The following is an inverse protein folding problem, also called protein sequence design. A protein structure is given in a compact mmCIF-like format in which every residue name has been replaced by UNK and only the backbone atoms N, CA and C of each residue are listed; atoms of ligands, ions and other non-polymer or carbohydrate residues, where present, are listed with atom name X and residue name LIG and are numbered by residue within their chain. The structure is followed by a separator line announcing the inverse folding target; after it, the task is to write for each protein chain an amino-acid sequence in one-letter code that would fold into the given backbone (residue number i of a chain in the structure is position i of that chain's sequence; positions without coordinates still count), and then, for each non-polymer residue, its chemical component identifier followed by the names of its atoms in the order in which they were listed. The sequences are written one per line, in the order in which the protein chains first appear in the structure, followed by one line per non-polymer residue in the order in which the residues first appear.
data_IF_125869049253
#
_entry.id   IF_125869049253
#
_cell.length_a   1.000
_cell.length_b   1.000
_cell.length_c   1.000
_cell.angle_alpha   90.00
_cell.angle_beta   90.00
_cell.angle_gamma   90.00
#
_symmetry.space_group_name_H-M   'P 1'
#
loop_
_entity.id
_entity.type
_entity.pdbx_description
1 polymer ?
#
# COMPACT_ATOMS: atom_id res chain seq x y z
N UNK A 1 -15.16 -25.08 2.15
CA UNK A 1 -14.01 -23.97 1.74
C UNK A 1 -13.42 -22.87 2.97
N UNK A 2 -11.86 -23.44 3.13
CA UNK A 2 -11.39 -22.42 4.20
C UNK A 2 -11.33 -21.26 3.65
N UNK A 3 -11.59 -20.40 4.83
CA UNK A 3 -11.45 -18.63 4.17
C UNK A 3 -9.92 -18.82 4.69
N UNK A 4 -9.35 -17.54 4.22
CA UNK A 4 -7.92 -17.23 4.58
C UNK A 4 -7.91 -16.29 5.72
N UNK A 5 -7.41 -16.67 6.45
CA UNK A 5 -7.07 -15.89 8.15
C UNK A 5 -5.79 -15.14 8.20
N UNK A 6 -5.80 -14.30 8.00
CA UNK A 6 -3.96 -13.41 8.16
C UNK A 6 -4.54 -12.54 9.44
N UNK A 7 -3.47 -12.83 10.42
CA UNK A 7 -3.49 -12.76 11.53
C UNK A 7 -2.68 -10.62 11.51
N UNK A 8 -3.19 -9.75 12.45
CA UNK A 8 -2.64 -8.61 12.43
C UNK A 8 -1.05 -8.65 12.50
N UNK A 9 -0.39 -7.27 11.96
CA UNK A 9 0.79 -7.79 12.03
C UNK A 9 1.47 -5.93 12.43
N UNK A 10 2.41 -5.92 12.87
CA UNK A 10 2.46 -4.40 13.39
C UNK A 10 4.35 -4.37 13.54
N UNK A 11 4.52 -3.29 12.93
CA UNK A 11 6.10 -2.83 13.41
C UNK A 11 5.99 -1.24 13.83
N UNK A 12 7.51 -1.48 14.75
CA UNK A 12 7.50 -0.16 15.05
C UNK A 12 8.78 0.41 15.11
N UNK A 13 9.03 1.51 15.27
CA UNK A 13 9.83 2.41 14.74
C UNK A 13 9.76 4.00 15.41
N UNK A 14 10.85 3.96 16.75
CA UNK A 14 10.66 5.29 17.28
C UNK A 14 9.02 5.39 17.89
N UNK A 15 8.21 7.15 17.63
CA UNK A 15 7.17 6.81 18.08
C UNK A 15 5.82 6.56 16.47
N UNK A 16 6.79 6.08 15.63
CA UNK A 16 6.01 5.26 14.19
C UNK A 16 5.40 4.00 14.26
N UNK A 17 4.26 4.07 14.11
CA UNK A 17 3.60 2.17 13.89
C UNK A 17 3.10 2.20 12.68
N UNK A 18 3.41 0.62 11.99
CA UNK A 18 2.60 0.62 10.74
C UNK A 18 1.62 -0.64 11.28
N UNK A 19 0.77 -0.79 10.84
CA UNK A 19 -0.56 -1.95 11.44
C UNK A 19 -1.25 -2.46 10.46
N UNK A 20 -1.30 -3.59 10.21
CA UNK A 20 -2.54 -4.46 9.11
C UNK A 20 -3.64 -4.44 10.11
N UNK A 21 -3.81 -3.86 11.29
CA UNK A 21 -5.37 -3.92 11.52
C UNK A 21 -6.60 -2.38 10.85
N UNK A 22 -7.31 -3.22 10.44
CA UNK A 22 -8.24 -2.55 9.79
C UNK A 22 -8.82 -1.74 10.84
N UNK A 23 -9.18 -2.19 12.01
CA UNK A 23 -10.00 -1.48 13.01
C UNK A 23 -9.48 -0.11 13.29
N UNK A 24 -8.21 0.17 13.19
CA UNK A 24 -7.60 0.99 13.19
C UNK A 24 -7.73 2.50 11.86
N UNK A 25 -8.33 1.48 11.21
CA UNK A 25 -7.86 2.46 9.71
C UNK A 25 -9.00 3.76 10.14
N UNK A 26 -8.29 5.08 9.31
CA UNK A 26 -9.27 6.26 9.56
C UNK A 26 -9.67 6.33 8.09
N UNK A 27 -10.62 5.64 7.71
CA UNK A 27 -11.16 5.82 6.71
C UNK A 27 -11.50 7.36 6.03
N UNK A 28 -12.11 7.85 6.33
CA UNK A 28 -12.35 9.35 6.43
C UNK A 28 -10.55 9.73 5.34
N UNK A 29 -9.82 9.44 6.60
CA UNK A 29 -8.25 10.85 5.88
C UNK A 29 -7.95 9.55 4.59
N UNK A 30 -8.26 8.73 5.01
CA UNK A 30 -7.64 7.54 3.60
C UNK A 30 -8.49 8.23 2.41
N UNK A 31 -9.80 7.96 2.88
CA UNK A 31 -10.28 8.83 1.54
C UNK A 31 -10.05 10.53 0.50
N UNK A 32 -10.03 11.11 2.00
CA UNK A 32 -9.33 12.11 1.04
C UNK A 32 -8.32 12.38 0.76
N UNK A 33 -7.14 11.79 1.08
CA UNK A 33 -5.55 11.51 0.96
C UNK A 33 -6.24 10.77 -1.23
N UNK A 34 -7.12 10.18 -1.29
CA UNK A 34 -6.88 9.57 -2.61
C UNK A 34 -8.15 10.53 -3.10
N UNK A 35 -9.20 11.10 -3.04
CA UNK A 35 -10.35 11.83 -3.76
C UNK A 35 -9.85 12.92 -4.02
N UNK A 36 -9.11 13.89 -3.16
CA UNK A 36 -8.26 15.13 -3.33
C UNK A 36 -7.30 15.31 -3.52
N UNK A 37 -6.14 14.32 -2.86
CA UNK A 37 -5.12 14.81 -2.65
C UNK A 37 -4.00 13.51 -4.41
N UNK A 38 -4.69 13.00 -4.42
CA UNK A 38 -4.08 11.90 -5.06
C UNK A 38 -4.30 11.95 -6.78
N UNK A 39 -3.35 12.19 -7.51
CA UNK A 39 -3.52 12.09 -8.96
C UNK A 39 -4.19 10.84 -9.33
N UNK A 40 -3.82 9.74 -9.18
CA UNK A 40 -4.59 8.34 -9.34
C UNK A 40 -6.18 8.07 -9.21
N UNK A 41 -6.92 8.58 -8.23
CA UNK A 41 -7.88 8.14 -7.84
C UNK A 41 -8.55 9.31 -7.35
N UNK A 42 -8.43 10.94 -8.01
CA UNK A 42 -8.60 11.74 -8.08
C UNK A 42 -10.32 12.04 -8.18
N UNK A 43 -11.41 12.33 -7.19
CA UNK A 43 -12.77 12.53 -7.35
C UNK A 43 -13.52 11.18 -7.24
N UNK A 44 -13.14 9.65 -6.67
CA UNK A 44 -13.04 8.87 -6.44
C UNK A 44 -14.37 8.75 -5.23
N UNK A 45 -15.53 7.89 -5.50
CA UNK A 45 -16.27 8.35 -4.34
C UNK A 45 -16.36 7.06 -3.19
N UNK A 46 -16.73 7.65 -2.13
CA UNK A 46 -16.10 6.80 -0.90
C UNK A 46 -16.46 5.50 -0.68
N UNK A 47 -17.93 5.22 -1.61
CA UNK A 47 -18.19 3.67 -1.20
C UNK A 47 -16.81 2.56 -2.32
N UNK A 48 -16.07 3.20 -3.51
CA UNK A 48 -15.30 2.71 -3.84
C UNK A 48 -13.81 2.64 -3.01
N UNK A 49 -13.62 3.73 -2.48
CA UNK A 49 -12.02 3.27 -1.29
C UNK A 49 -12.78 2.57 -0.62
N UNK A 50 -13.52 2.34 0.11
CA UNK A 50 -14.04 1.19 1.27
C UNK A 50 -13.93 -0.08 0.43
N UNK A 51 -14.79 -0.76 -0.69
CA UNK A 51 -14.65 -1.24 -1.18
C UNK A 51 -12.77 -1.94 -1.59
N UNK A 52 -12.37 -0.98 -2.06
CA UNK A 52 -10.94 -1.55 -2.71
C UNK A 52 -9.97 -2.04 -1.30
N UNK A 53 -9.99 -1.34 -0.29
CA UNK A 53 -9.49 -1.51 1.01
C UNK A 53 -10.28 -2.94 1.45
N UNK A 54 -11.78 -3.23 1.46
CA UNK A 54 -11.90 -4.62 1.70
C UNK A 54 -11.08 -5.69 0.89
N UNK A 55 -11.06 -5.17 -0.53
CA UNK A 55 -10.51 -6.42 -1.14
C UNK A 55 -9.22 -6.46 -0.95
N UNK A 56 -8.28 -5.76 -0.60
CA UNK A 56 -6.95 -5.66 -0.24
C UNK A 56 -6.45 -5.90 0.96
N UNK A 57 -5.37 -5.93 1.04
CA UNK A 57 -4.32 -5.98 2.58
C UNK A 57 -3.87 -4.36 2.72
N UNK A 58 -4.42 -3.81 3.83
CA UNK A 58 -3.98 -2.72 4.04
C UNK A 58 -3.38 -2.66 5.23
N UNK A 59 -2.28 -1.71 4.65
CA UNK A 59 -1.25 -0.87 6.26
C UNK A 59 -1.61 0.76 6.16
N UNK A 60 -1.92 0.63 7.76
CA UNK A 60 -2.13 1.33 8.23
C UNK A 60 -0.47 2.29 8.74
N UNK A 61 0.20 3.56 8.36
CA UNK A 61 1.28 4.45 9.54
C UNK A 61 0.59 5.12 10.07
N UNK A 62 1.22 5.51 11.49
CA UNK A 62 0.41 6.00 12.82
C UNK A 62 1.65 6.67 13.08
N UNK A 63 1.25 7.75 13.76
CA UNK A 63 2.44 8.90 14.87
C UNK A 63 1.58 8.21 15.78
N UNK A 64 1.78 7.70 17.07
CA UNK A 64 0.90 7.59 18.56
C UNK A 64 -0.66 6.72 17.45
N UNK A 65 -1.42 7.68 17.58
CA UNK A 65 -3.08 7.32 17.57
C UNK A 65 -3.41 7.70 16.50
N UNK A 66 -2.60 9.04 15.57
CA UNK A 66 -3.03 9.91 14.45
C UNK A 66 -2.41 8.72 13.32
N UNK A 67 -3.37 8.58 12.20
CA UNK A 67 -2.90 8.06 10.98
C UNK A 67 -2.37 9.12 10.27
N UNK A 68 -1.68 8.68 9.61
CA UNK A 68 -0.35 9.31 9.00
C UNK A 68 0.14 8.89 7.31
N UNK A 69 -0.05 8.06 7.15
CA UNK A 69 0.17 7.09 5.86
C UNK A 69 -0.72 5.82 5.61
N UNK A 70 -0.32 5.93 4.84
CA UNK A 70 -1.61 4.35 3.97
C UNK A 70 -0.74 3.46 3.01
N UNK A 71 -1.17 2.02 2.35
CA UNK A 71 -0.70 1.50 1.62
C UNK A 71 -1.58 0.30 1.62
N UNK A 72 -2.24 -0.24 0.72
CA UNK A 72 -2.64 -1.41 0.27
C UNK A 72 -1.84 -2.57 -0.68
N UNK A 73 -2.10 -3.91 -0.67
CA UNK A 73 -1.65 -4.29 -1.68
C UNK A 73 -2.39 -5.17 -2.06
N UNK A 74 -2.65 -5.48 -2.99
CA UNK A 74 -3.94 -6.39 -3.96
C UNK A 74 -2.57 -7.69 -4.09
N UNK A 75 -3.23 -9.10 -3.12
CA UNK A 75 -2.56 -9.76 -3.17
C UNK A 75 -3.29 -11.32 -3.29
N UNK A 76 -3.13 -12.44 -3.62
CA UNK A 76 -3.10 -14.16 -3.38
C UNK A 76 -2.83 -14.26 -2.40
N UNK A 77 -1.45 -13.68 -1.88
CA UNK A 77 -0.49 -14.57 -0.51
C UNK A 77 0.60 -15.45 -0.77
N UNK A 78 0.20 -15.67 -2.72
CA UNK A 78 1.20 -16.75 -3.04
C UNK A 78 1.67 -16.61 -4.52
N UNK A 79 1.35 -15.74 -5.44
CA UNK A 79 1.41 -16.01 -6.83
C UNK A 79 2.13 -14.53 -6.88
N UNK A 80 0.91 -13.72 -6.43
CA UNK A 80 0.81 -11.90 -7.09
C UNK A 80 0.49 -10.97 -6.33
N UNK A 81 1.60 -9.97 -6.03
CA UNK A 81 1.26 -8.51 -5.15
C UNK A 81 1.63 -7.41 -5.56
N UNK A 82 0.67 -6.34 -5.79
CA UNK A 82 0.71 -5.59 -6.58
C UNK A 82 0.31 -4.23 -5.30
N UNK A 83 1.75 -3.05 -5.08
CA UNK A 83 1.37 -2.07 -4.04
C UNK A 83 0.25 -0.95 -4.78
N UNK A 84 0.36 -0.57 -3.82
CA UNK A 84 -0.87 0.17 -4.40
C UNK A 84 -1.31 1.74 -3.29
N UNK A 85 -1.82 2.85 -3.51
CA UNK A 85 -2.23 3.85 -3.01
C UNK A 85 -1.46 4.11 -1.57
N UNK A 86 -0.03 4.15 -2.05
CA UNK A 86 1.32 4.69 -1.27
C UNK A 86 0.88 6.14 -0.84
N UNK A 87 0.71 6.46 0.41
CA UNK A 87 0.61 8.14 0.73
C UNK A 87 1.09 8.16 2.30
N UNK A 88 1.99 9.70 2.38
CA UNK A 88 2.08 9.82 3.12
C UNK A 88 1.61 11.24 3.69
N UNK A 89 1.41 11.97 4.97
CA UNK A 89 0.49 13.67 5.13
C UNK A 89 1.51 14.11 4.54
N UNK A 90 1.20 15.09 3.93
CA UNK A 90 1.82 16.19 3.33
C UNK A 90 2.84 16.72 4.65
N UNK A 91 2.44 16.78 5.54
CA UNK A 91 3.43 17.63 7.41
C UNK A 91 4.21 16.18 7.71
N UNK A 92 4.36 15.20 7.17
CA UNK A 92 5.31 13.78 7.40
C UNK A 92 6.22 13.64 6.58
N UNK A 93 6.38 14.23 5.06
CA UNK A 93 7.31 13.81 4.21
C UNK A 93 8.11 13.99 4.57
N UNK A 94 9.11 13.57 3.98
CA UNK A 94 10.73 14.29 3.71
C UNK A 94 11.58 13.52 5.51
N UNK A 95 10.87 12.71 5.93
CA UNK A 95 11.18 11.68 7.36
C UNK A 95 11.40 10.47 6.59
N UNK A 96 11.78 9.57 5.00
CA UNK A 96 11.76 8.34 5.00
C UNK A 96 10.35 7.52 5.48
N UNK A 97 9.79 7.63 5.91
CA UNK A 97 8.15 6.93 6.22
C UNK A 97 7.57 6.21 4.99
N UNK A 98 7.84 6.96 3.91
CA UNK A 98 7.06 6.13 2.61
C UNK A 98 8.18 5.15 2.27
N UNK A 99 8.84 4.87 2.41
CA UNK A 99 10.50 3.80 2.66
C UNK A 99 10.62 2.53 3.25
N UNK A 100 9.88 3.36 4.63
CA UNK A 100 9.51 2.19 6.05
C UNK A 100 8.24 1.60 5.45
N UNK A 101 7.47 2.50 5.20
CA UNK A 101 5.88 1.79 4.82
C UNK A 101 6.61 0.75 3.53
N UNK A 102 6.96 0.88 2.83
CA UNK A 102 7.26 -0.18 1.74
C UNK A 102 7.96 -1.05 2.38
N UNK A 103 9.22 -1.17 3.07
CA UNK A 103 9.55 -2.41 3.63
C UNK A 103 8.86 -3.15 3.89
N UNK A 104 8.02 -2.56 5.81
CA UNK A 104 7.28 -3.09 5.94
C UNK A 104 5.59 -4.12 5.27
N UNK A 105 5.69 -3.23 3.99
CA UNK A 105 4.99 -4.95 3.54
C UNK A 105 5.37 -5.59 2.57
N UNK A 106 6.68 -5.07 2.55
CA UNK A 106 7.93 -6.90 2.35
C UNK A 106 7.80 -7.56 3.07
N UNK A 107 8.32 -6.97 4.23
CA UNK A 107 8.68 -8.24 5.55
C UNK A 107 7.19 -8.75 5.76
N UNK A 108 6.06 -8.47 5.77
CA UNK A 108 4.49 -9.28 5.61
C UNK A 108 4.85 -10.78 5.98
N UNK A 109 4.84 -11.08 7.57
CA UNK A 109 5.22 -12.97 7.31
C UNK A 109 4.62 -13.76 6.30
N UNK A 110 3.53 -13.29 5.68
CA UNK A 110 2.75 -14.05 5.03
C UNK A 110 2.70 -14.08 3.85
N UNK A 111 3.42 -13.07 3.22
CA UNK A 111 3.95 -12.06 2.03
C UNK A 111 4.89 -12.93 1.20
N UNK A 112 6.17 -13.70 1.73
CA UNK A 112 7.22 -14.23 2.40
C UNK A 112 7.50 -15.41 0.37
N UNK A 113 6.32 -15.70 0.94
CA UNK A 113 6.83 -17.28 -0.49
C UNK A 113 6.30 -16.17 -1.77
N UNK A 114 5.45 -14.71 -1.99
CA UNK A 114 4.53 -14.43 -3.34
C UNK A 114 5.62 -14.36 -4.20
N UNK A 115 5.51 -14.68 -5.16
CA UNK A 115 6.27 -14.75 -6.03
C UNK A 115 6.53 -13.71 -7.31
N UNK A 116 5.39 -13.02 -7.74
CA UNK A 116 5.85 -11.63 -8.22
C UNK A 116 5.14 -10.18 -7.80
N UNK A 117 6.09 -9.60 -7.54
CA UNK A 117 5.59 -8.50 -6.36
C UNK A 117 5.64 -7.14 -7.55
N UNK A 118 4.77 -6.37 -8.03
CA UNK A 118 4.47 -5.52 -9.09
C UNK A 118 4.00 -3.89 -8.51
N UNK A 119 4.25 -2.79 -9.08
CA UNK A 119 3.84 -1.68 -8.69
C UNK A 119 4.13 -1.01 -10.39
N UNK A 120 3.06 0.37 -9.97
CA UNK A 120 2.93 1.19 -10.85
C UNK A 120 3.51 2.71 -10.64
N UNK A 121 4.10 3.60 -10.62
CA UNK A 121 4.72 4.98 -10.52
C UNK A 121 4.56 5.92 -11.75
N UNK A 122 4.29 6.82 -11.44
CA UNK A 122 4.85 8.13 -12.45
C UNK A 122 5.78 9.13 -12.03
N UNK A 123 6.70 8.98 -10.77
CA UNK A 123 7.64 9.63 -10.48
C UNK A 123 7.97 9.23 -9.05
N UNK A 124 8.28 8.16 -8.64
CA UNK A 124 8.94 7.33 -7.83
C UNK A 124 9.92 6.66 -7.63
N UNK A 125 9.77 5.96 -8.94
CA UNK A 125 11.23 4.99 -9.54
C UNK A 125 12.26 5.13 -8.42
N UNK A 126 12.91 6.07 -8.34
CA UNK A 126 14.04 6.04 -7.68
C UNK A 126 14.19 5.31 -6.01
N UNK A 127 12.72 6.23 -5.25
CA UNK A 127 12.78 5.99 -4.03
C UNK A 127 12.32 4.07 -3.77
N UNK A 128 11.92 3.44 -5.09
CA UNK A 128 11.46 2.35 -5.17
C UNK A 128 12.58 1.33 -5.58
N UNK A 129 13.69 1.89 -6.50
CA UNK A 129 15.13 1.27 -6.72
C UNK A 129 15.39 1.01 -5.77
N UNK A 130 15.94 2.20 -4.75
CA UNK A 130 16.83 2.03 -3.18
C UNK A 130 16.41 1.41 -2.56
N UNK A 131 14.96 0.73 -2.94
CA UNK A 131 14.71 -0.34 -1.89
C UNK A 131 14.76 -1.78 -2.87
N UNK A 132 15.10 -2.13 -3.88
CA UNK A 132 15.25 -3.03 -4.41
C UNK A 132 14.79 -3.58 -5.36
N UNK A 133 13.48 -2.72 -6.20
CA UNK A 133 12.68 -2.54 -6.74
C UNK A 133 13.41 -1.93 -8.22
N UNK A 134 13.17 -2.97 -8.85
CA UNK A 134 13.50 -2.26 -10.43
C UNK A 134 12.53 -2.02 -11.63
N UNK A 135 12.78 -1.44 -12.88
CA UNK A 135 12.05 -1.46 -14.23
C UNK A 135 11.89 -2.96 -14.08
N UNK A 136 10.23 -3.38 -15.32
CA UNK A 136 10.33 -4.94 -15.54
C UNK A 136 11.06 -5.23 -16.56
N UNK A 137 11.70 -6.39 -16.69
CA UNK A 137 12.97 -6.78 -17.17
C UNK A 137 12.16 -6.92 -18.53
N UNK A 138 10.76 -7.47 -18.55
CA UNK A 138 10.31 -8.24 -19.62
C UNK A 138 9.15 -7.47 -19.88
N UNK A 139 8.91 -6.47 -20.37
CA UNK A 139 7.76 -5.40 -20.14
C UNK A 139 6.82 -5.61 -21.90
N UNK A 140 7.24 -6.38 -22.77
CA UNK A 140 7.03 -6.98 -23.81
C UNK A 140 6.09 -8.09 -23.16
N UNK A 141 5.81 -8.87 -22.35
CA UNK A 141 4.78 -9.81 -21.53
C UNK A 141 3.67 -9.55 -21.40
N UNK A 142 4.25 -8.43 -21.17
CA UNK A 142 2.80 -7.12 -20.01
C UNK A 142 1.42 -6.82 -21.21
N UNK A 143 0.58 -7.18 -21.09
CA UNK A 143 -1.14 -6.38 -21.48
C UNK A 143 -1.60 -5.70 -20.41
N UNK A 144 -2.62 -4.55 -20.90
CA UNK A 144 -3.28 -4.09 -20.22
C UNK A 144 -4.78 -4.53 -21.05
N UNK A 145 -6.07 -3.89 -20.55
CA UNK A 145 -7.33 -4.01 -21.39
C UNK A 145 -7.59 -2.30 -21.28
N UNK A 146 -7.94 -1.51 -22.09
CA UNK A 146 -7.78 -0.38 -22.18
C UNK A 146 -8.67 0.08 -20.71
N UNK A 147 -8.72 1.27 -20.48
CA UNK A 147 -10.13 1.48 -19.24
C UNK A 147 -10.75 1.81 -19.72
N UNK A 148 -11.96 1.96 -19.20
CA UNK A 148 -13.32 2.29 -19.34
C UNK A 148 -13.13 4.25 -19.09
#
# INVERSE_FOLDING_TARGET
MDSLQIADQQWQRDAFTVSTDRQRLDLAWIHIQLAEKSYWAKGQPEAKTRRAIAGSLPFGLYHQQEQIGFARLITDYTRFGWLCDVMIDENWRGHGLGSWLATCVREHPELQTVHRWMLSTQDAHQVYQRLGWRVVQHPETLMEFPPS
#
